data_IF_399711717765
#
_entry.id   IF_399711717765
#
_cell.length_a   1.000
_cell.length_b   1.000
_cell.length_c   1.000
_cell.angle_alpha   90.00
_cell.angle_beta   90.00
_cell.angle_gamma   90.00
#
_symmetry.space_group_name_H-M   'P 1'
#
loop_
_entity.id
_entity.type
_entity.pdbx_description
1 polymer ?
#
# COMPACT_ATOMS: atom_id res chain seq x y z
N UNK A 1 -18.76 13.14 -6.89
CA UNK A 1 -18.54 14.66 -7.18
C UNK A 1 -17.48 14.58 -5.30
N UNK A 2 -16.23 15.59 -5.88
CA UNK A 2 -15.31 15.69 -5.14
C UNK A 2 -15.68 16.91 -4.12
N UNK A 3 -15.67 17.01 -2.87
CA UNK A 3 -15.52 17.72 -2.23
C UNK A 3 -14.82 19.12 -2.44
N UNK A 4 -15.18 20.46 -2.61
CA UNK A 4 -14.67 21.58 -2.78
C UNK A 4 -13.80 21.83 -1.74
N UNK A 5 -14.05 21.70 -0.40
CA UNK A 5 -13.51 21.91 0.63
C UNK A 5 -12.14 21.18 1.02
N UNK A 6 -12.25 19.94 0.80
CA UNK A 6 -11.11 19.15 0.55
C UNK A 6 -10.10 19.29 -0.36
N UNK A 7 -10.17 19.62 -1.71
CA UNK A 7 -9.18 20.15 -2.34
C UNK A 7 -8.37 21.73 -1.78
N UNK A 8 -9.29 22.20 -1.23
CA UNK A 8 -8.53 23.46 -0.80
C UNK A 8 -8.15 23.44 0.65
N UNK A 9 -7.91 22.22 1.47
CA UNK A 9 -7.40 22.13 2.23
C UNK A 9 -5.85 22.26 2.41
N UNK A 10 -4.95 23.00 2.75
CA UNK A 10 -3.42 23.05 3.41
C UNK A 10 -2.89 22.62 4.03
N UNK A 11 -2.62 21.76 3.80
CA UNK A 11 -1.27 21.15 4.89
C UNK A 11 0.14 21.19 5.27
N UNK A 12 0.55 21.20 6.71
CA UNK A 12 2.28 22.13 6.78
C UNK A 12 2.80 21.02 6.06
N UNK A 13 4.22 21.78 5.51
CA UNK A 13 5.27 20.44 5.15
C UNK A 13 5.91 20.03 5.44
N UNK A 14 5.83 19.71 6.97
CA UNK A 14 6.24 19.08 7.95
C UNK A 14 5.50 18.27 8.69
N UNK A 15 4.93 17.24 7.86
CA UNK A 15 4.28 16.03 8.11
C UNK A 15 5.08 15.15 8.61
N UNK A 16 4.88 14.32 9.92
CA UNK A 16 5.45 13.16 10.42
C UNK A 16 5.28 12.46 9.70
N UNK A 17 6.07 11.19 9.42
CA UNK A 17 6.64 10.14 9.08
C UNK A 17 5.20 9.06 9.01
N UNK A 18 4.57 8.10 8.23
CA UNK A 18 3.65 7.34 7.99
C UNK A 18 4.31 6.05 8.36
N UNK A 19 3.64 5.29 9.28
CA UNK A 19 3.89 3.55 8.59
C UNK A 19 2.64 2.84 8.36
N UNK A 20 2.31 1.75 7.32
CA UNK A 20 1.23 1.04 7.24
C UNK A 20 1.44 0.16 7.86
N UNK A 21 0.80 -0.37 8.28
CA UNK A 21 0.45 -2.05 8.68
C UNK A 21 -1.37 -2.70 8.19
N UNK A 22 -0.96 -3.68 6.78
CA UNK A 22 -1.88 -4.16 6.43
C UNK A 22 -2.07 -5.41 6.87
N UNK A 23 -3.20 -5.94 7.33
CA UNK A 23 -3.47 -7.39 7.84
C UNK A 23 -4.64 -7.85 7.18
N UNK A 24 -4.56 -9.17 6.74
CA UNK A 24 -4.78 -9.86 5.13
C UNK A 24 -5.46 -11.19 6.29
N UNK A 25 -5.96 -12.00 5.38
CA UNK A 25 -6.72 -13.41 5.68
C UNK A 25 -7.48 -14.04 4.63
N UNK A 26 -6.75 -15.07 3.88
CA UNK A 26 -6.71 -15.68 2.79
C UNK A 26 -7.79 -14.74 1.44
N UNK A 27 -7.15 -13.49 1.43
CA UNK A 27 -7.44 -12.21 0.97
C UNK A 27 -6.66 -13.00 -0.87
N UNK A 28 -7.52 -12.34 -2.27
CA UNK A 28 -6.71 -12.73 -3.32
C UNK A 28 -5.18 -11.55 -3.75
N UNK A 29 -4.47 -11.83 -4.24
CA UNK A 29 -2.94 -11.49 -4.31
C UNK A 29 -3.38 -9.85 -5.56
N UNK A 30 -4.42 -9.97 -5.91
CA UNK A 30 -4.77 -8.65 -6.77
C UNK A 30 -5.61 -7.61 -5.57
N UNK A 31 -6.18 -7.92 -4.46
CA UNK A 31 -6.75 -7.37 -3.78
C UNK A 31 -5.63 -6.43 -3.01
N UNK A 32 -4.83 -7.33 -2.13
CA UNK A 32 -3.75 -6.84 -1.71
C UNK A 32 -2.51 -6.14 -2.54
N UNK A 33 -2.61 -6.44 -3.84
CA UNK A 33 -1.44 -5.15 -4.35
C UNK A 33 -2.07 -3.88 -5.30
N UNK A 34 -3.59 -3.99 -5.22
CA UNK A 34 -4.25 -2.75 -4.90
C UNK A 34 -4.07 -1.90 -3.98
N UNK A 35 -4.04 -2.29 -3.06
CA UNK A 35 -4.10 -1.65 -1.43
C UNK A 35 -2.83 -1.02 -1.85
N UNK A 36 -1.64 -1.53 -1.58
CA UNK A 36 -0.10 -1.62 -1.46
C UNK A 36 -0.36 -0.39 -2.41
N UNK A 37 -0.98 -0.48 -4.09
CA UNK A 37 -0.12 0.21 -5.30
C UNK A 37 -1.11 1.69 -4.62
N UNK A 38 -2.32 1.67 -3.97
CA UNK A 38 -2.65 2.75 -3.71
C UNK A 38 -2.07 3.26 -2.77
N UNK A 39 -1.97 2.83 -1.62
CA UNK A 39 -0.95 3.44 -0.29
C UNK A 39 0.24 4.24 -1.41
N UNK A 40 1.58 3.46 -2.21
CA UNK A 40 2.37 3.92 -2.56
C UNK A 40 1.53 5.17 -3.31
N UNK A 41 1.05 5.12 -4.35
CA UNK A 41 0.36 6.43 -5.71
C UNK A 41 -0.03 7.22 -4.70
N UNK A 42 -0.77 7.15 -3.63
CA UNK A 42 -1.75 8.07 -3.14
C UNK A 42 -0.83 8.66 -1.94
N UNK A 43 0.17 8.16 -1.61
CA UNK A 43 0.93 8.85 -0.67
C UNK A 43 2.29 9.58 -1.07
N UNK A 44 3.08 10.41 -0.56
CA UNK A 44 4.05 11.40 -1.05
C UNK A 44 5.17 10.55 -0.60
N UNK A 45 5.96 10.11 -1.29
CA UNK A 45 7.06 9.35 -1.01
C UNK A 45 7.86 9.95 0.25
N UNK A 46 8.06 10.96 0.61
CA UNK A 46 8.65 11.47 1.83
C UNK A 46 8.10 10.96 3.00
N UNK A 47 6.49 10.84 3.11
CA UNK A 47 6.03 10.47 4.14
C UNK A 47 5.91 8.70 4.75
N UNK A 48 5.88 8.19 3.39
CA UNK A 48 5.68 7.00 3.83
C UNK A 48 6.98 5.86 4.10
N UNK A 49 7.13 5.79 5.43
CA UNK A 49 8.20 5.06 5.47
C UNK A 49 8.41 3.47 5.48
N UNK A 50 7.23 2.49 5.86
CA UNK A 50 6.86 1.42 5.61
C UNK A 50 5.65 0.86 5.06
N UNK A 51 5.78 -0.13 4.66
CA UNK A 51 4.48 -1.06 4.56
C UNK A 51 4.53 -2.31 5.28
N UNK A 52 3.72 -2.57 6.29
CA UNK A 52 3.92 -3.76 7.31
C UNK A 52 2.97 -4.76 6.41
N UNK A 53 3.19 -5.71 5.35
CA UNK A 53 2.23 -6.88 5.59
C UNK A 53 1.72 -8.02 7.06
N UNK A 54 0.86 -7.71 7.11
CA UNK A 54 0.72 -8.91 8.58
C UNK A 54 -0.30 -10.19 7.87
N UNK A 55 0.29 -11.21 8.28
CA UNK A 55 -1.28 -12.33 7.69
C UNK A 55 -1.70 -13.04 8.90
N UNK A 56 -2.78 -12.89 8.92
CA UNK A 56 -3.66 -13.63 10.18
C UNK A 56 -3.87 -15.12 9.96
N UNK A 57 -3.04 -16.23 9.80
CA UNK A 57 -2.98 -17.21 9.91
C UNK A 57 -3.61 -17.70 8.55
N UNK A 58 -3.52 -16.96 7.26
CA UNK A 58 -3.82 -17.56 5.88
C UNK A 58 -3.30 -19.02 5.22
N UNK A 59 -3.72 -19.75 4.58
CA UNK A 59 -4.18 -20.91 4.59
C UNK A 59 -3.14 -21.38 3.24
N UNK A 60 -2.71 -20.17 2.48
CA UNK A 60 -1.90 -19.83 1.17
C UNK A 60 -0.70 -19.33 1.45
N UNK A 61 -0.07 -18.71 2.78
CA UNK A 61 0.92 -17.44 3.02
C UNK A 61 2.17 -17.75 2.21
N UNK A 62 2.85 -18.98 1.90
CA UNK A 62 3.85 -18.70 1.30
C UNK A 62 4.04 -18.98 -0.42
N UNK A 63 2.90 -19.09 -0.53
CA UNK A 63 2.38 -18.62 -2.23
C UNK A 63 2.12 -17.28 -2.79
N UNK A 64 1.64 -16.51 -1.55
CA UNK A 64 1.01 -15.05 -1.44
C UNK A 64 2.40 -13.90 -1.91
N UNK A 65 3.15 -14.65 -0.61
CA UNK A 65 4.75 -13.49 -0.72
C UNK A 65 5.33 -13.21 -1.80
N UNK A 66 5.51 -14.63 -2.69
CA UNK A 66 6.33 -14.31 -3.92
C UNK A 66 5.13 -13.77 -5.13
N UNK A 67 4.15 -14.32 -5.09
CA UNK A 67 3.12 -13.72 -5.57
C UNK A 67 3.41 -11.75 -5.75
N UNK A 68 3.15 -11.61 -4.58
CA UNK A 68 3.13 -10.34 -3.94
C UNK A 68 4.39 -9.33 -4.90
N UNK A 69 5.86 -9.97 -4.43
CA UNK A 69 7.01 -9.51 -4.88
C UNK A 69 6.68 -9.66 -6.30
N UNK A 70 6.85 -10.48 -7.13
CA UNK A 70 6.76 -10.68 -8.32
C UNK A 70 6.14 -9.43 -8.84
N UNK A 71 5.18 -9.53 -8.76
CA UNK A 71 3.79 -8.78 -9.18
C UNK A 71 3.91 -7.40 -8.99
N UNK A 72 4.55 -6.59 -7.57
CA UNK A 72 5.14 -5.63 -7.18
C UNK A 72 6.55 -4.86 -8.50
N UNK A 73 7.17 -5.96 -8.79
CA UNK A 73 8.46 -5.53 -9.64
C UNK A 73 8.02 -5.20 -11.02
N UNK A 74 6.78 -5.72 -11.50
CA UNK A 74 5.87 -5.99 -12.58
C UNK A 74 5.41 -4.66 -12.65
N UNK A 75 4.81 -4.29 -11.46
CA UNK A 75 3.74 -2.89 -11.95
C UNK A 75 4.34 -1.32 -11.25
N UNK A 76 5.56 -1.64 -10.48
CA UNK A 76 6.84 -0.51 -10.44
C UNK A 76 7.37 -0.30 -11.54
N UNK A 77 7.99 -1.15 -12.29
CA UNK A 77 8.56 -1.04 -13.73
C UNK A 77 10.01 -1.16 -13.45
N UNK A 78 10.67 -2.11 -12.26
CA UNK A 78 11.80 -2.11 -12.18
C UNK A 78 11.69 -3.49 -13.13
N UNK A 79 12.66 -3.31 -14.01
CA UNK A 79 13.29 -4.47 -15.28
C UNK A 79 14.86 -5.23 -14.37
#
# INVERSE_FOLDING_TARGET
MVSYRCVQKTYPSLLPSLSVILIFMDESLSIIQRAITSVISRTPSRLLKEIILVDDFSSNGEQLEQGIILKLWDTLGFS
#
